data_IF_990156966814
#
_entry.id   IF_990156966814
#
_cell.length_a   1.000
_cell.length_b   1.000
_cell.length_c   1.000
_cell.angle_alpha   90.00
_cell.angle_beta   90.00
_cell.angle_gamma   90.00
#
_symmetry.space_group_name_H-M   'P 1'
#
loop_
_entity.id
_entity.type
_entity.pdbx_description
1 polymer ?
#
# COMPACT_ATOMS: atom_id res chain seq x y z
N UNK A 1 0.70 -39.52 -29.95
CA UNK A 1 1.38 -38.66 -29.43
C UNK A 1 1.43 -37.61 -30.35
N UNK A 2 0.04 -36.90 -30.42
CA UNK A 2 -0.07 -35.41 -30.85
C UNK A 2 0.71 -34.35 -30.68
N UNK A 3 1.65 -34.00 -32.02
CA UNK A 3 1.93 -32.79 -31.84
C UNK A 3 1.45 -31.49 -31.93
N UNK A 4 1.02 -30.89 -30.97
CA UNK A 4 0.64 -29.34 -31.43
C UNK A 4 1.73 -28.62 -31.63
N UNK A 5 2.36 -28.04 -33.08
CA UNK A 5 3.02 -26.81 -33.19
C UNK A 5 2.71 -26.26 -33.33
N UNK A 6 2.33 -24.96 -32.66
CA UNK A 6 1.90 -23.41 -32.72
C UNK A 6 2.97 -22.42 -32.67
N UNK A 7 3.28 -22.20 -33.70
CA UNK A 7 3.78 -20.53 -34.45
C UNK A 7 3.46 -19.28 -33.57
N UNK A 8 4.70 -19.28 -32.80
CA UNK A 8 4.87 -17.63 -31.92
C UNK A 8 5.15 -16.77 -32.95
N UNK A 9 4.11 -15.82 -32.91
CA UNK A 9 4.62 -14.25 -33.40
C UNK A 9 4.55 -13.51 -32.56
N UNK A 10 4.94 -12.12 -32.92
CA UNK A 10 5.17 -10.78 -32.42
C UNK A 10 4.10 -9.89 -32.39
N UNK A 11 2.63 -10.65 -33.11
CA UNK A 11 1.61 -9.36 -33.12
C UNK A 11 0.73 -9.66 -31.98
N UNK A 12 1.10 -8.94 -30.91
CA UNK A 12 0.65 -8.11 -29.92
C UNK A 12 -0.26 -7.30 -29.42
N UNK A 13 -1.43 -7.97 -29.12
CA UNK A 13 -2.94 -7.01 -28.94
C UNK A 13 -2.36 -6.05 -28.29
N UNK A 14 -3.48 -4.77 -27.67
CA UNK A 14 -2.89 -3.69 -27.58
C UNK A 14 -3.36 -4.30 -25.77
N UNK A 15 -2.34 -3.90 -24.88
CA UNK A 15 -2.86 -4.47 -23.23
C UNK A 15 -3.87 -3.50 -22.84
N UNK A 16 -4.81 -3.65 -22.04
CA UNK A 16 -5.77 -3.01 -21.22
C UNK A 16 -5.12 -2.71 -19.65
N UNK A 17 -5.04 -1.82 -19.40
CA UNK A 17 -4.93 -1.47 -18.04
C UNK A 17 -5.95 -1.43 -16.51
N UNK A 18 -6.06 -2.24 -16.21
CA UNK A 18 -6.98 -2.86 -15.07
C UNK A 18 -7.16 -2.23 -13.62
N UNK A 19 -6.26 -1.95 -12.54
CA UNK A 19 -6.02 -1.39 -11.68
C UNK A 19 -4.47 -0.78 -11.19
N UNK A 20 -4.50 0.00 -10.86
CA UNK A 20 -5.76 1.02 -10.42
C UNK A 20 -6.47 1.32 -11.50
N UNK A 21 -7.58 2.03 -11.51
CA UNK A 21 -8.71 2.18 -12.81
C UNK A 21 -8.37 4.13 -12.59
N UNK A 22 -8.68 4.69 -13.85
CA UNK A 22 -8.36 5.73 -14.12
C UNK A 22 -9.04 7.06 -13.53
N UNK A 23 -10.07 6.98 -13.24
CA UNK A 23 -10.74 7.79 -12.10
C UNK A 23 -10.00 7.73 -10.48
N UNK A 24 -9.53 6.54 -9.45
CA UNK A 24 -9.10 6.07 -8.89
C UNK A 24 -8.27 7.05 -7.96
N UNK A 25 -8.99 7.83 -7.09
CA UNK A 25 -8.16 9.37 -6.25
C UNK A 25 -7.69 8.37 -5.09
N UNK A 26 -6.62 9.29 -4.36
CA UNK A 26 -6.34 8.50 -2.74
C UNK A 26 -5.41 7.06 -2.89
N UNK A 27 -5.00 6.70 -3.81
CA UNK A 27 -4.32 5.45 -4.20
C UNK A 27 -3.02 5.40 -2.52
N UNK A 28 -2.99 4.39 -2.36
CA UNK A 28 -2.06 3.85 -1.44
C UNK A 28 -0.83 4.05 -1.96
N UNK A 29 0.00 4.22 -0.79
CA UNK A 29 1.62 4.17 -1.40
C UNK A 29 2.55 2.70 -1.94
N UNK A 30 1.41 1.85 -1.40
CA UNK A 30 1.94 0.34 -2.11
C UNK A 30 0.76 0.11 -2.83
N UNK A 31 0.73 0.21 -4.33
CA UNK A 31 -1.14 -0.50 -4.52
C UNK A 31 0.06 -1.34 -5.64
N UNK A 32 -1.05 -2.75 -5.97
CA UNK A 32 -1.01 -3.53 -7.23
C UNK A 32 -1.21 -3.04 -8.47
N UNK A 33 -0.69 -3.13 -9.73
CA UNK A 33 -0.80 -2.57 -10.98
C UNK A 33 -1.50 -3.91 -11.67
N UNK A 34 -2.07 -3.94 -12.29
CA UNK A 34 -2.64 -4.94 -13.29
C UNK A 34 -2.98 -4.63 -14.43
N UNK A 35 -3.27 -5.88 -15.43
CA UNK A 35 -3.04 -5.59 -16.68
C UNK A 35 -3.98 -6.70 -16.94
N UNK A 36 -4.67 -6.80 -18.42
CA UNK A 36 -4.80 -7.52 -19.34
C UNK A 36 -4.07 -8.73 -19.88
N UNK A 37 -4.41 -9.91 -19.78
CA UNK A 37 -3.14 -11.31 -20.24
C UNK A 37 -3.32 -11.31 -21.54
N UNK A 38 -2.05 -11.24 -22.21
CA UNK A 38 -2.00 -11.07 -23.62
C UNK A 38 -1.38 -12.22 -24.01
N UNK A 39 -2.31 -13.38 -24.57
CA UNK A 39 -2.49 -14.80 -24.63
C UNK A 39 -0.63 -15.65 -25.56
N UNK A 40 0.15 -14.85 -26.26
CA UNK A 40 1.53 -14.74 -27.07
C UNK A 40 2.69 -14.25 -26.16
N UNK A 41 2.69 -13.61 -25.37
CA UNK A 41 3.28 -13.04 -23.93
C UNK A 41 4.07 -14.03 -22.98
N UNK A 42 5.11 -14.28 -23.17
CA UNK A 42 5.74 -14.94 -22.11
C UNK A 42 5.93 -14.32 -20.63
N UNK A 43 6.15 -12.52 -21.06
CA UNK A 43 6.30 -11.55 -20.12
C UNK A 43 6.19 -10.04 -20.09
N UNK A 44 5.97 -9.66 -19.41
CA UNK A 44 5.72 -7.98 -19.42
C UNK A 44 6.71 -7.54 -19.07
N UNK A 45 7.25 -6.30 -19.74
CA UNK A 45 8.31 -5.30 -19.44
C UNK A 45 7.20 -3.93 -18.66
N UNK A 46 7.40 -3.73 -17.10
CA UNK A 46 6.71 -2.48 -16.58
C UNK A 46 7.41 -1.74 -16.27
N UNK A 47 7.18 -0.13 -17.20
CA UNK A 47 7.49 1.01 -16.51
C UNK A 47 7.00 1.86 -15.69
N UNK A 48 7.58 2.86 -14.72
CA UNK A 48 6.56 3.39 -13.45
C UNK A 48 7.68 4.97 -13.87
N UNK A 49 7.25 5.73 -14.21
CA UNK A 49 7.48 7.63 -14.10
C UNK A 49 7.22 8.41 -13.77
N UNK A 50 7.69 9.34 -12.92
CA UNK A 50 7.19 10.91 -12.51
C UNK A 50 6.61 11.79 -13.58
N UNK A 51 6.99 11.25 -14.48
CA UNK A 51 6.34 12.46 -15.97
C UNK A 51 5.38 11.27 -17.01
N UNK A 52 4.84 12.08 -17.39
CA UNK A 52 3.97 11.40 -18.60
C UNK A 52 4.93 10.91 -20.04
N UNK A 53 6.09 11.77 -20.22
CA UNK A 53 6.51 11.23 -21.38
C UNK A 53 7.94 10.31 -20.30
N UNK A 54 7.65 10.04 -19.38
CA UNK A 54 8.27 8.42 -19.16
C UNK A 54 10.47 9.00 -19.11
N UNK A 55 10.59 10.63 -19.40
CA UNK A 55 11.68 10.39 -19.17
C UNK A 55 12.40 10.62 -17.45
N UNK A 56 11.98 10.57 -16.15
CA UNK A 56 11.85 10.27 -15.36
C UNK A 56 11.26 8.59 -14.82
N UNK A 57 11.64 7.81 -15.06
CA UNK A 57 11.56 6.26 -14.88
C UNK A 57 11.98 6.25 -13.48
N UNK A 58 11.10 5.78 -12.75
CA UNK A 58 11.59 5.46 -11.46
C UNK A 58 11.52 3.80 -11.26
N UNK A 59 10.70 2.83 -11.96
CA UNK A 59 11.21 1.57 -12.07
C UNK A 59 10.89 0.94 -13.31
N UNK A 60 11.70 0.30 -13.79
CA UNK A 60 11.57 -0.41 -15.34
C UNK A 60 11.85 -1.77 -14.91
N UNK A 61 11.13 -2.81 -15.01
CA UNK A 61 11.56 -4.38 -14.63
C UNK A 61 10.43 -4.92 -15.29
N UNK A 62 11.03 -6.52 -15.38
CA UNK A 62 9.99 -7.57 -16.66
C UNK A 62 10.03 -8.37 -15.42
N UNK A 63 8.01 -8.60 -15.59
CA UNK A 63 7.32 -9.97 -14.83
C UNK A 63 6.83 -10.68 -16.07
N UNK A 64 6.38 -12.32 -15.56
CA UNK A 64 6.14 -13.04 -16.16
C UNK A 64 4.59 -12.40 -15.65
N UNK A 65 4.20 -12.01 -14.65
CA UNK A 65 2.53 -12.08 -13.93
C UNK A 65 2.10 -10.97 -15.21
N UNK A 66 1.03 -11.09 -15.00
CA UNK A 66 0.40 -9.74 -15.63
C UNK A 66 -0.33 -8.59 -13.71
N UNK A 67 0.40 -8.41 -13.36
CA UNK A 67 0.45 -8.30 -11.99
C UNK A 67 1.85 -7.92 -11.56
N UNK A 68 2.23 -6.27 -10.71
CA UNK A 68 3.13 -6.08 -9.93
C UNK A 68 2.85 -5.40 -8.84
N UNK A 69 3.34 -5.53 -7.10
CA UNK A 69 3.16 -4.86 -6.46
C UNK A 69 3.81 -3.74 -6.15
N UNK A 70 3.67 -2.44 -6.50
CA UNK A 70 4.69 -1.54 -6.50
C UNK A 70 4.45 -0.47 -4.84
N UNK A 71 5.68 -0.14 -4.34
CA UNK A 71 6.21 -0.45 -3.04
C UNK A 71 6.39 1.29 -2.83
N UNK A 72 6.21 2.23 -1.50
CA UNK A 72 7.29 3.04 -1.01
C UNK A 72 6.93 4.48 -1.97
N UNK A 73 6.19 4.40 -2.68
CA UNK A 73 5.29 5.72 -3.86
C UNK A 73 5.66 6.72 -2.69
N UNK A 74 6.29 7.87 -2.84
CA UNK A 74 5.55 9.25 -2.18
C UNK A 74 4.09 9.73 -2.05
N UNK A 75 4.37 10.79 -1.12
CA UNK A 75 2.96 10.99 -0.83
C UNK A 75 2.70 12.46 -1.63
N UNK A 76 1.00 12.67 -1.99
CA UNK A 76 0.99 13.66 -2.88
C UNK A 76 1.50 13.38 -3.81
N UNK A 77 1.69 12.52 -4.54
CA UNK A 77 2.68 12.37 -5.88
C UNK A 77 1.92 12.17 -7.08
N UNK A 78 1.85 12.03 -8.43
CA UNK A 78 1.47 11.83 -9.73
C UNK A 78 2.53 11.16 -10.04
N UNK A 79 2.56 9.34 -10.59
CA UNK A 79 2.86 8.83 -11.43
C UNK A 79 2.54 8.15 -12.32
N UNK A 80 3.32 8.14 -13.42
CA UNK A 80 2.69 7.34 -15.05
C UNK A 80 3.65 6.09 -14.88
N UNK A 81 2.35 5.10 -15.26
CA UNK A 81 2.62 3.78 -15.74
C UNK A 81 2.58 3.27 -16.89
N UNK A 82 2.86 2.04 -17.66
CA UNK A 82 2.69 1.94 -18.95
C UNK A 82 3.07 0.14 -18.99
N UNK A 83 2.81 -0.65 -19.48
CA UNK A 83 3.38 -2.29 -19.80
C UNK A 83 3.36 -1.94 -21.27
N UNK A 84 3.92 -3.12 -21.79
CA UNK A 84 4.27 -3.55 -22.82
C UNK A 84 4.69 -5.48 -22.92
N UNK A 85 4.32 -6.19 -23.76
CA UNK A 85 4.24 -7.36 -23.77
C UNK A 85 5.59 -7.99 -24.54
N UNK A 86 6.06 -9.09 -24.69
CA UNK A 86 6.82 -9.67 -24.96
C UNK A 86 7.03 -10.94 -24.71
N UNK A 87 7.74 -11.84 -26.05
CA UNK A 87 7.70 -13.53 -26.06
C UNK A 87 8.85 -13.42 -26.65
N UNK A 88 9.62 -14.73 -27.23
CA UNK A 88 10.79 -14.85 -27.82
C UNK A 88 10.74 -14.59 -29.77
N UNK A 89 9.93 -13.97 -30.04
CA UNK A 89 9.91 -13.48 -31.22
C UNK A 89 10.17 -12.28 -31.60
N UNK A 90 9.63 -11.55 -30.48
CA UNK A 90 9.99 -9.92 -30.20
C UNK A 90 8.88 -9.37 -29.06
N UNK A 91 8.95 -7.59 -28.92
CA UNK A 91 8.45 -7.17 -28.21
C UNK A 91 7.46 -6.32 -28.42
N UNK A 92 6.08 -6.32 -28.13
CA UNK A 92 5.10 -5.28 -28.52
C UNK A 92 5.23 -4.09 -28.41
N UNK A 93 4.06 -3.23 -28.38
CA UNK A 93 4.40 -1.80 -27.91
C UNK A 93 3.76 -1.60 -26.60
N UNK A 94 4.27 -0.13 -26.08
CA UNK A 94 3.64 -0.07 -24.85
C UNK A 94 2.04 0.25 -25.41
N UNK A 95 1.53 -0.03 -24.04
CA UNK A 95 -0.03 0.21 -23.45
C UNK A 95 -0.16 1.64 -23.59
N UNK A 96 -1.37 2.29 -23.69
CA UNK A 96 -1.58 3.77 -23.12
C UNK A 96 -1.50 3.36 -21.64
N UNK A 97 -0.59 5.00 -21.37
CA UNK A 97 -0.04 5.08 -20.15
C UNK A 97 -1.69 5.40 -18.91
N UNK A 98 -1.22 5.37 -18.09
CA UNK A 98 -2.16 5.51 -16.94
C UNK A 98 -1.30 6.43 -16.13
N UNK A 99 -2.27 6.81 -14.91
CA UNK A 99 -1.86 8.34 -14.04
C UNK A 99 -2.00 7.32 -12.63
N UNK A 100 -1.17 7.29 -11.75
CA UNK A 100 -1.61 7.43 -9.93
C UNK A 100 -1.37 8.83 -9.68
N UNK A 101 -2.74 8.93 -8.56
CA UNK A 101 -2.67 10.11 -8.16
C UNK A 101 -2.61 9.71 -6.27
N UNK A 102 -1.15 9.54 -5.67
CA UNK A 102 -1.03 8.74 -4.04
C UNK A 102 -1.58 9.74 -3.19
N UNK A 103 -2.04 9.24 -2.11
CA UNK A 103 -2.92 9.38 -1.10
C UNK A 103 -2.13 10.70 -0.82
N UNK A 104 -2.40 12.12 0.22
CA UNK A 104 -2.18 13.61 0.61
C UNK A 104 -2.27 12.40 2.42
N UNK A 105 -0.93 13.40 2.66
CA UNK A 105 -0.82 12.79 3.77
C UNK A 105 -1.65 13.76 4.61
N UNK A 106 -2.91 13.46 5.24
CA UNK A 106 -3.52 13.77 6.18
C UNK A 106 -3.24 13.57 7.42
N UNK A 107 -2.40 13.88 8.37
CA UNK A 107 -1.98 14.08 9.58
C UNK A 107 -3.36 14.38 10.70
N UNK A 108 -4.10 13.42 11.31
CA UNK A 108 -5.10 13.92 12.37
C UNK A 108 -4.47 13.67 13.96
N UNK A 109 -4.94 14.75 14.21
CA UNK A 109 -4.17 14.32 16.01
C UNK A 109 -5.78 13.96 16.83
N UNK A 110 -5.73 13.06 17.28
CA UNK A 110 -7.20 12.15 18.32
C UNK A 110 -6.51 12.30 20.04
N UNK A 111 -7.59 12.85 20.18
CA UNK A 111 -7.75 13.15 21.94
C UNK A 111 -8.14 12.42 22.76
N UNK A 112 -8.18 12.06 24.11
CA UNK A 112 -9.25 10.80 24.59
C UNK A 112 -9.77 12.57 25.02
N UNK A 113 -11.43 12.03 25.34
CA UNK A 113 -12.14 13.26 25.65
C UNK A 113 -12.00 13.53 27.74
N UNK A 114 -11.16 12.05 28.60
CA UNK A 114 -10.78 12.11 30.08
C UNK A 114 -9.77 12.29 30.16
N UNK A 115 -8.83 13.76 29.98
CA UNK A 115 -7.79 13.53 30.65
C UNK A 115 -7.25 14.49 31.72
N UNK A 116 -5.99 14.63 32.56
CA UNK A 116 -5.43 13.49 32.79
C UNK A 116 -6.25 12.59 33.41
N UNK A 117 -5.78 11.45 34.18
CA UNK A 117 -7.02 10.04 33.89
C UNK A 117 -5.46 9.18 34.98
N UNK A 118 -5.88 8.89 36.12
CA UNK A 118 -5.40 8.25 37.62
C UNK A 118 -4.81 7.10 37.46
N UNK A 119 -3.84 6.50 37.25
CA UNK A 119 -3.66 5.40 37.17
C UNK A 119 -4.21 4.45 38.47
N UNK A 120 -4.48 3.40 38.25
CA UNK A 120 -5.29 2.57 39.37
C UNK A 120 -3.59 1.48 39.69
N UNK A 121 -3.90 1.39 41.06
CA UNK A 121 -2.45 0.71 41.95
C UNK A 121 -3.30 -0.70 41.87
N UNK A 122 -2.11 -1.92 41.99
CA UNK A 122 -2.74 -2.93 42.22
C UNK A 122 -3.63 -3.09 43.44
N UNK A 123 -4.93 -4.16 43.47
CA UNK A 123 -5.34 -3.99 44.96
C UNK A 123 -4.78 -6.35 44.89
N UNK A 124 -4.01 -6.39 45.68
CA UNK A 124 -3.68 -7.76 45.68
C UNK A 124 -3.04 -8.57 44.97
N UNK A 125 -3.53 -9.55 44.95
CA UNK A 125 -3.39 -10.19 43.23
C UNK A 125 -3.55 -9.81 41.63
N UNK A 126 -4.34 -8.57 42.03
CA UNK A 126 -5.21 -8.11 40.46
C UNK A 126 -4.21 -6.75 40.20
N UNK A 127 -3.42 -6.93 39.12
CA UNK A 127 -2.98 -5.35 38.52
C UNK A 127 -3.90 -4.15 38.53
N UNK A 128 -3.12 -3.36 39.22
CA UNK A 128 -4.48 -2.05 38.70
C UNK A 128 -4.44 -1.51 37.09
N UNK A 129 -5.91 -1.86 36.26
CA UNK A 129 -6.13 -1.53 35.00
C UNK A 129 -6.49 -0.17 34.66
N UNK A 130 -5.25 0.87 34.37
CA UNK A 130 -6.02 2.06 33.66
C UNK A 130 -6.35 2.23 32.29
N UNK A 131 -7.85 2.29 31.19
CA UNK A 131 -8.37 2.00 30.24
C UNK A 131 -8.41 3.95 29.77
N UNK A 132 -7.85 3.87 28.83
CA UNK A 132 -8.28 5.31 28.26
C UNK A 132 -8.58 4.75 26.32
N UNK A 133 -10.03 5.77 26.20
CA UNK A 133 -10.43 5.22 24.77
C UNK A 133 -9.76 6.67 23.71
N UNK A 134 -9.66 6.26 22.38
CA UNK A 134 -9.29 7.18 21.14
C UNK A 134 -10.27 6.75 20.60
N UNK A 135 -11.34 7.37 20.59
CA UNK A 135 -12.32 7.35 19.50
C UNK A 135 -12.00 8.22 18.07
N UNK A 136 -11.62 7.16 16.85
CA UNK A 136 -11.48 7.84 15.31
C UNK A 136 -12.59 6.96 14.38
N UNK A 137 -13.59 8.90 14.04
CA UNK A 137 -14.44 8.38 13.52
C UNK A 137 -14.58 8.08 11.87
N UNK A 138 -13.27 8.59 11.49
CA UNK A 138 -12.53 8.72 10.02
C UNK A 138 -12.39 7.49 9.21
N UNK A 139 -13.01 7.12 8.39
CA UNK A 139 -12.85 5.93 7.29
C UNK A 139 -11.81 6.07 6.46
N UNK A 140 -10.73 5.82 6.61
CA UNK A 140 -9.40 5.80 6.34
C UNK A 140 -8.71 4.39 6.22
N UNK A 141 -7.60 4.10 5.67
CA UNK A 141 -6.51 3.18 5.83
C UNK A 141 -5.49 4.17 6.45
N UNK A 142 -5.42 3.30 7.89
CA UNK A 142 -3.84 3.88 8.79
C UNK A 142 -3.06 3.23 8.31
N UNK A 143 -1.89 3.92 7.29
CA UNK A 143 -0.66 4.05 7.55
C UNK A 143 0.40 3.93 8.05
N UNK A 144 0.17 4.56 9.15
CA UNK A 144 0.83 5.00 10.30
C UNK A 144 0.32 5.48 11.28
N UNK A 145 0.79 5.08 12.86
CA UNK A 145 0.40 5.90 14.20
C UNK A 145 1.20 6.07 14.40
N UNK A 146 1.09 7.14 15.01
CA UNK A 146 2.33 7.56 16.54
C UNK A 146 1.58 8.27 17.71
N UNK A 147 2.09 7.54 18.64
CA UNK A 147 1.07 7.46 19.81
C UNK A 147 2.13 8.87 20.94
N UNK A 148 1.73 9.45 21.71
CA UNK A 148 2.22 10.15 22.60
C UNK A 148 1.64 10.05 23.92
N UNK A 149 2.45 9.67 24.89
CA UNK A 149 2.10 9.47 25.87
C UNK A 149 3.06 10.56 26.97
N UNK A 150 2.20 10.71 28.28
CA UNK A 150 2.81 11.20 29.38
C UNK A 150 2.16 10.41 30.32
N UNK A 151 3.35 10.27 31.17
CA UNK A 151 2.77 8.93 32.62
C UNK A 151 3.40 10.35 33.83
N UNK A 152 3.19 9.98 34.96
CA UNK A 152 3.85 10.67 35.99
C UNK A 152 3.09 9.29 37.10
N UNK A 153 4.16 8.16 37.29
CA UNK A 153 4.11 7.57 38.70
C UNK A 153 5.66 7.36 39.48
N UNK A 154 5.54 6.68 40.42
CA UNK A 154 6.75 6.73 41.83
C UNK A 154 7.05 5.49 40.98
N UNK A 155 7.06 4.35 40.51
CA UNK A 155 7.91 3.24 39.97
C UNK A 155 7.23 2.97 38.81
N UNK A 156 8.46 3.88 37.80
CA UNK A 156 7.90 3.38 36.03
C UNK A 156 8.31 1.86 35.57
N UNK A 157 8.67 1.33 36.27
CA UNK A 157 8.99 -0.10 35.94
C UNK A 157 8.41 -1.19 36.07
N UNK A 158 7.40 -0.79 37.23
CA UNK A 158 5.79 -1.54 37.11
C UNK A 158 4.85 -1.29 36.34
N UNK A 159 4.88 -0.53 35.52
CA UNK A 159 4.07 0.23 34.14
C UNK A 159 4.26 -0.57 32.58
N UNK A 160 3.31 -1.32 32.77
CA UNK A 160 3.45 -1.70 31.16
C UNK A 160 2.11 -1.22 30.14
N UNK A 161 2.38 -0.37 29.00
CA UNK A 161 1.61 -0.08 28.40
C UNK A 161 1.24 -0.48 27.28
N UNK A 162 -0.11 -0.87 26.72
CA UNK A 162 -0.58 -1.55 25.31
C UNK A 162 -1.52 -0.71 24.57
N UNK A 163 -0.96 -0.53 24.07
CA UNK A 163 -1.99 -0.05 21.95
C UNK A 163 -3.04 -1.22 22.09
N UNK A 164 -3.93 -1.13 21.79
CA UNK A 164 -5.13 -1.94 22.10
C UNK A 164 -6.41 -1.58 20.54
N UNK A 165 -6.14 -2.09 19.86
CA UNK A 165 -6.77 -2.25 18.61
C UNK A 165 -8.19 -2.61 18.33
N UNK A 166 -9.14 -2.13 17.79
CA UNK A 166 -10.47 -2.75 17.91
C UNK A 166 -10.98 -4.23 17.70
N UNK A 167 -10.02 -5.30 16.95
CA UNK A 167 -10.06 -6.06 16.99
C UNK A 167 -9.62 -6.74 18.52
N UNK A 168 -9.64 -6.29 19.50
CA UNK A 168 -8.73 -6.40 20.57
C UNK A 168 -7.33 -7.20 20.46
N UNK A 169 -6.20 -6.94 19.22
CA UNK A 169 -5.28 -6.77 18.84
C UNK A 169 -4.31 -6.01 20.09
N UNK A 170 -3.17 -6.55 20.67
CA UNK A 170 -2.58 -5.72 21.62
C UNK A 170 -1.04 -5.40 21.33
N UNK A 171 -0.83 -4.38 20.92
CA UNK A 171 1.05 -3.93 21.15
C UNK A 171 1.32 -3.53 21.84
N UNK A 172 2.12 -3.98 22.55
CA UNK A 172 3.49 -3.53 23.47
C UNK A 172 4.20 -2.26 23.31
N UNK A 173 4.06 -1.09 23.94
CA UNK A 173 4.54 0.49 23.65
C UNK A 173 5.93 0.32 24.47
#
# INVERSE_FOLDING_TARGET
VELELRALNDNFSNIELLSPTMDEEGISRNVTLTWEVETIATSYILEVAKDVNFSNIIVSTSTIMNSYFLKNLDFAEEYFWRVKPLNICGTGAFSESRVINTTLVNCKNYYPSSLPRQISDSQGVFPGITKVTINVFDQALIEDINVKISIEHLYIEDISIYLIAPNQTKIKL
#
